data_IF_388879898101
#
_entry.id   IF_388879898101
#
_cell.length_a   1.000
_cell.length_b   1.000
_cell.length_c   1.000
_cell.angle_alpha   90.00
_cell.angle_beta   90.00
_cell.angle_gamma   90.00
#
_symmetry.space_group_name_H-M   'P 1'
#
loop_
_entity.id
_entity.type
_entity.pdbx_description
1 polymer ?
#
# COMPACT_ATOMS: atom_id res chain seq x y z
N UNK A 1 16.49 -7.62 18.21
CA UNK A 1 17.65 -8.59 17.03
C UNK A 1 17.19 -7.94 15.53
N UNK A 2 18.22 -7.38 15.00
CA UNK A 2 18.11 -6.97 13.67
C UNK A 2 18.38 -8.12 12.80
N UNK A 3 17.83 -8.01 11.93
CA UNK A 3 17.63 -9.23 10.54
C UNK A 3 18.12 -8.98 9.33
N UNK A 4 18.77 -7.56 9.25
CA UNK A 4 19.21 -6.65 7.96
C UNK A 4 18.05 -7.24 6.80
N UNK A 5 16.61 -6.45 7.17
CA UNK A 5 15.73 -6.21 6.32
C UNK A 5 14.49 -5.09 6.75
N UNK A 6 13.90 -4.38 6.23
CA UNK A 6 13.24 -3.73 6.37
C UNK A 6 12.40 -3.66 7.71
N UNK A 7 11.97 -4.10 7.77
CA UNK A 7 11.29 -5.32 9.66
C UNK A 7 12.43 -4.37 10.77
N UNK A 8 13.55 -4.35 10.46
CA UNK A 8 14.31 -3.51 11.51
C UNK A 8 13.98 -2.20 11.82
N UNK A 9 13.13 -1.92 11.11
CA UNK A 9 12.85 0.04 10.90
C UNK A 9 11.20 -0.77 12.13
N UNK A 10 11.17 -0.25 13.12
CA UNK A 10 9.91 -0.60 14.01
C UNK A 10 8.78 -0.24 14.02
N UNK A 11 8.07 -1.47 14.17
CA UNK A 11 6.54 -1.35 13.69
C UNK A 11 6.42 -1.82 11.97
N UNK A 12 6.88 -1.67 10.78
CA UNK A 12 6.81 -1.83 9.89
C UNK A 12 6.58 -3.51 10.26
N UNK A 13 5.56 -4.03 8.84
CA UNK A 13 5.67 -5.56 8.41
C UNK A 13 5.28 -5.79 7.49
N UNK A 14 5.79 -6.52 6.78
CA UNK A 14 5.57 -7.01 5.40
C UNK A 14 4.93 -7.97 5.31
N UNK A 15 3.82 -8.28 4.08
CA UNK A 15 3.73 -9.39 4.08
C UNK A 15 3.30 -9.83 2.18
N UNK A 16 3.52 -11.27 1.86
CA UNK A 16 3.64 -11.89 0.61
C UNK A 16 2.47 -12.71 0.74
N UNK A 17 1.73 -12.39 -0.67
CA UNK A 17 0.84 -14.03 -1.15
C UNK A 17 1.57 -14.26 -2.28
N UNK A 18 1.74 -15.34 -2.82
CA UNK A 18 2.35 -15.71 -3.81
C UNK A 18 1.45 -17.12 -4.65
N UNK A 19 1.22 -16.63 -5.91
CA UNK A 19 0.43 -17.93 -6.80
C UNK A 19 1.70 -18.66 -7.07
N UNK A 20 1.88 -19.96 -7.42
CA UNK A 20 2.62 -20.81 -8.00
C UNK A 20 2.48 -22.06 -8.50
N UNK A 21 2.45 -22.32 -9.44
CA UNK A 21 2.65 -23.89 -10.30
C UNK A 21 1.07 -23.68 -11.12
N UNK A 22 0.27 -24.55 -11.77
CA UNK A 22 -0.68 -25.06 -12.84
C UNK A 22 -0.81 -23.11 -13.88
N UNK A 23 0.51 -23.23 -14.19
CA UNK A 23 0.68 -21.81 -15.25
C UNK A 23 0.58 -20.88 -14.36
N UNK A 24 0.55 -20.33 -13.13
CA UNK A 24 0.64 -19.35 -12.43
C UNK A 24 2.07 -19.25 -12.05
N UNK A 25 2.59 -17.88 -12.01
CA UNK A 25 3.79 -17.52 -11.20
C UNK A 25 3.70 -15.87 -10.91
N UNK A 26 2.80 -15.19 -9.99
CA UNK A 26 2.76 -13.76 -9.68
C UNK A 26 2.77 -14.27 -8.58
N UNK A 27 2.67 -12.89 -7.28
CA UNK A 27 2.43 -12.11 -5.99
C UNK A 27 1.61 -10.98 -6.16
N UNK A 28 1.44 -10.70 -5.00
CA UNK A 28 1.47 -9.30 -4.18
C UNK A 28 2.17 -9.18 -2.98
N UNK A 29 2.89 -8.25 -2.66
CA UNK A 29 3.41 -7.43 -1.34
C UNK A 29 3.32 -6.50 -0.91
N UNK A 30 2.70 -6.69 -0.20
CA UNK A 30 2.29 -5.28 1.27
C UNK A 30 3.28 -4.74 2.01
N UNK A 31 3.66 -3.53 2.05
CA UNK A 31 4.23 -2.52 3.41
C UNK A 31 3.35 -2.27 4.22
N UNK A 32 2.94 -2.90 5.33
CA UNK A 32 2.08 -2.27 6.37
C UNK A 32 2.77 -1.55 7.15
N UNK A 33 2.57 -0.36 7.43
CA UNK A 33 3.24 1.16 8.25
C UNK A 33 2.45 0.47 9.74
N UNK A 34 3.38 0.58 10.97
CA UNK A 34 3.16 0.89 12.18
C UNK A 34 1.62 1.58 12.00
N UNK A 35 0.46 1.54 13.42
CA UNK A 35 -0.95 2.06 13.80
C UNK A 35 -0.16 3.55 13.79
N UNK A 36 -1.23 4.12 13.28
CA UNK A 36 -1.72 5.60 12.74
C UNK A 36 -0.46 6.22 11.59
N UNK A 37 -0.08 5.27 10.70
CA UNK A 37 0.34 5.17 9.24
C UNK A 37 1.71 6.05 9.57
N UNK A 38 2.57 5.58 7.75
CA UNK A 38 4.11 6.49 7.80
C UNK A 38 3.96 7.91 7.06
N UNK A 39 4.73 8.61 7.13
CA UNK A 39 4.77 9.78 5.97
C UNK A 39 5.36 9.22 5.13
N UNK A 40 4.09 9.72 3.72
CA UNK A 40 4.84 8.86 2.72
C UNK A 40 4.97 9.79 1.37
N UNK A 41 5.94 9.69 0.52
CA UNK A 41 6.21 10.32 -0.88
C UNK A 41 6.88 9.27 -1.77
N UNK A 42 6.69 9.47 -2.81
CA UNK A 42 6.83 8.56 -4.22
C UNK A 42 7.68 9.43 -5.59
N UNK A 43 8.30 8.82 -6.38
CA UNK A 43 9.12 9.30 -7.12
C UNK A 43 9.02 8.06 -8.54
N UNK A 44 8.46 7.94 -9.58
CA UNK A 44 8.20 7.38 -10.42
C UNK A 44 8.95 7.45 -11.90
N UNK A 45 10.38 7.37 -12.44
CA UNK A 45 11.13 7.49 -12.85
C UNK A 45 11.01 6.59 -14.33
N UNK A 46 10.70 5.36 -14.70
CA UNK A 46 10.61 4.76 -15.48
C UNK A 46 9.53 5.23 -16.48
N UNK A 47 9.67 5.12 -17.96
CA UNK A 47 8.91 5.66 -19.15
C UNK A 47 7.64 4.71 -19.52
N UNK A 48 7.33 3.70 -18.63
CA UNK A 48 5.83 2.80 -19.06
C UNK A 48 5.64 2.63 -17.48
N UNK A 49 4.92 3.37 -16.86
CA UNK A 49 4.47 3.44 -15.29
C UNK A 49 3.18 2.57 -15.27
N UNK A 50 3.27 1.27 -14.22
CA UNK A 50 1.81 0.81 -13.21
C UNK A 50 1.76 1.53 -12.05
N UNK A 51 0.74 2.68 -12.07
CA UNK A 51 0.57 2.99 -10.99
C UNK A 51 -0.76 2.93 -10.42
N UNK A 52 -1.12 3.36 -9.08
CA UNK A 52 -2.41 3.83 -7.99
C UNK A 52 -2.20 4.81 -7.19
N UNK A 53 -2.83 5.93 -6.90
CA UNK A 53 -3.28 6.65 -5.59
C UNK A 53 -1.47 7.46 -5.43
N UNK A 54 -0.54 7.63 -6.37
CA UNK A 54 0.83 8.57 -6.49
C UNK A 54 0.21 9.99 -6.32
N UNK A 55 -0.70 10.44 -7.21
CA UNK A 55 -0.85 11.91 -6.80
C UNK A 55 -1.09 12.36 -5.34
N UNK A 56 -1.70 11.41 -4.96
CA UNK A 56 -2.01 11.83 -3.30
C UNK A 56 -0.90 11.56 -2.48
N UNK A 57 -0.19 11.71 -2.79
CA UNK A 57 1.23 11.81 -1.92
C UNK A 57 2.31 12.91 -2.76
N UNK A 58 1.80 13.64 -3.28
CA UNK A 58 2.33 15.21 -3.55
C UNK A 58 2.52 15.43 -2.39
N UNK A 59 3.58 16.18 -2.00
CA UNK A 59 3.78 16.95 -0.67
C UNK A 59 2.63 18.29 -0.53
N UNK A 60 1.71 18.72 -1.19
CA UNK A 60 1.07 19.68 -1.53
C UNK A 60 -0.68 19.38 -0.84
N UNK A 61 -0.73 17.82 -1.14
CA UNK A 61 -1.68 17.26 -0.93
C UNK A 61 -2.33 17.13 0.25
N UNK A 62 -3.45 16.57 0.58
CA UNK A 62 -4.40 16.42 2.00
C UNK A 62 -3.66 15.18 2.72
N UNK A 63 -2.83 14.15 1.77
CA UNK A 63 -2.64 13.25 2.45
C UNK A 63 -1.46 12.91 3.01
N UNK A 64 -1.04 12.84 4.04
CA UNK A 64 0.09 12.95 4.92
C UNK A 64 0.90 11.95 5.03
N UNK A 65 -0.13 10.82 5.47
CA UNK A 65 0.24 8.97 5.96
C UNK A 65 -0.37 8.78 5.66
N UNK A 66 0.31 7.21 5.00
CA UNK A 66 -0.53 6.13 4.49
C UNK A 66 0.09 4.86 5.37
N UNK A 67 -1.14 3.59 5.07
CA UNK A 67 -0.82 2.81 6.21
C UNK A 67 -0.65 1.33 5.53
N UNK A 68 -0.17 1.68 4.68
CA UNK A 68 -0.05 0.35 3.25
C UNK A 68 0.50 0.92 1.86
N UNK A 69 1.57 0.37 1.74
CA UNK A 69 1.95 0.34 0.20
C UNK A 69 2.17 -0.84 -0.88
N UNK A 70 1.83 -1.32 -1.98
CA UNK A 70 1.28 -2.60 -2.55
C UNK A 70 2.28 -2.69 -3.96
N UNK A 71 3.11 -3.95 -3.43
CA UNK A 71 3.93 -4.24 -4.89
C UNK A 71 2.97 -5.24 -5.43
N UNK A 72 2.87 -5.45 -6.63
CA UNK A 72 2.03 -6.19 -7.47
C UNK A 72 2.93 -6.97 -8.69
N UNK A 73 2.58 -8.29 -9.09
CA UNK A 73 2.68 -8.85 -9.88
C UNK A 73 1.41 -8.69 -11.36
N UNK A 74 1.48 -8.95 -12.67
CA UNK A 74 0.34 -9.03 -13.50
C UNK A 74 0.14 -7.39 -14.19
N UNK A 75 1.08 -6.43 -13.82
CA UNK A 75 1.42 -5.41 -14.71
C UNK A 75 -0.28 -4.36 -14.35
N UNK A 76 -0.73 -3.36 -15.29
CA UNK A 76 -2.01 -2.71 -14.90
C UNK A 76 -3.13 -3.56 -14.15
N UNK A 77 -3.26 -4.56 -14.85
CA UNK A 77 -4.64 -5.52 -14.00
C UNK A 77 -4.05 -5.89 -12.92
N UNK A 78 -2.53 -6.02 -12.22
CA UNK A 78 -2.36 -6.26 -10.83
C UNK A 78 -2.63 -5.27 -9.82
N UNK A 79 -3.07 -4.03 -10.08
CA UNK A 79 -3.80 -2.47 -9.81
C UNK A 79 -4.60 -2.93 -8.78
N UNK A 80 -5.29 -3.70 -9.18
CA UNK A 80 -7.22 -4.74 -8.78
C UNK A 80 -6.34 -5.11 -7.45
N UNK A 81 -5.45 -5.23 -6.81
CA UNK A 81 -5.01 -6.23 -5.91
C UNK A 81 -4.99 -4.99 -4.89
N UNK A 82 -4.61 -3.99 -4.77
CA UNK A 82 -4.45 -2.42 -3.95
C UNK A 82 -6.40 -2.22 -3.41
N UNK A 83 -7.44 -2.74 -4.02
CA UNK A 83 -8.37 -2.20 -3.85
C UNK A 83 -8.87 -3.67 -2.34
N UNK A 84 -8.23 -4.64 -3.30
CA UNK A 84 -8.72 -5.93 -1.55
C UNK A 84 -7.37 -4.99 -0.42
N UNK A 85 -6.46 -4.88 -0.40
CA UNK A 85 -5.69 -3.79 1.09
C UNK A 85 -6.75 -2.55 1.05
N UNK A 86 -7.10 -1.99 0.31
CA UNK A 86 -8.32 -1.04 0.50
C UNK A 86 -9.11 -1.70 2.08
N UNK A 87 -9.98 -2.16 1.01
CA UNK A 87 -10.80 -3.04 1.98
C UNK A 87 -10.74 -3.67 3.13
N UNK A 88 -9.43 -4.19 3.54
CA UNK A 88 -8.77 -4.73 4.39
C UNK A 88 -8.69 -3.46 5.47
N UNK A 89 -8.12 -2.47 5.01
CA UNK A 89 -7.48 -1.24 6.28
C UNK A 89 -9.04 -0.37 6.33
N UNK A 90 -10.07 -0.65 5.95
CA UNK A 90 -11.33 0.19 5.74
C UNK A 90 -12.06 -0.91 6.96
N UNK A 91 -11.93 -2.07 6.73
CA UNK A 91 -12.45 -2.82 7.91
C UNK A 91 -12.17 -2.32 9.56
N UNK A 92 -10.79 -1.74 9.28
CA UNK A 92 -9.91 -1.70 10.69
C UNK A 92 -10.09 -0.34 10.98
N UNK A 93 -10.78 0.68 10.24
CA UNK A 93 -10.88 2.50 10.50
C UNK A 93 -9.63 2.59 10.01
N UNK A 94 -8.46 2.05 9.62
CA UNK A 94 -7.74 2.82 8.58
C UNK A 94 -7.55 3.57 7.56
N UNK A 95 -7.53 4.69 7.82
CA UNK A 95 -7.69 5.62 6.33
C UNK A 95 -7.53 7.48 6.34
N UNK A 96 -7.89 7.96 5.79
CA UNK A 96 -8.22 9.57 5.76
C UNK A 96 -9.62 9.46 6.41
N UNK A 97 -9.59 9.94 7.85
CA UNK A 97 -10.75 10.23 8.07
C UNK A 97 -11.81 11.50 7.24
N UNK A 98 -13.49 11.10 6.90
CA UNK A 98 -14.01 11.34 6.11
C UNK A 98 -15.73 11.94 6.88
N UNK A 99 -15.66 11.88 7.93
CA UNK A 99 -17.18 11.97 8.53
C UNK A 99 -16.90 12.02 10.06
N UNK A 100 -17.90 12.29 11.25
CA UNK A 100 -17.79 12.34 12.52
C UNK A 100 -17.41 11.34 13.21
N UNK A 101 -18.01 10.09 12.45
CA UNK A 101 -17.75 8.53 12.86
C UNK A 101 -16.27 7.75 12.84
N UNK A 102 -15.41 7.65 13.63
CA UNK A 102 -14.44 7.10 13.39
C UNK A 102 -13.98 5.97 12.58
N UNK A 103 -15.27 5.26 12.56
CA UNK A 103 -15.06 4.63 11.08
C UNK A 103 -15.11 5.39 9.86
N UNK A 104 -15.69 6.36 9.85
CA UNK A 104 -15.56 6.65 8.43
C UNK A 104 -14.06 7.18 8.03
N UNK A 105 -13.84 6.30 6.99
CA UNK A 105 -11.84 6.47 7.00
C UNK A 105 -12.47 6.31 5.48
N UNK A 106 -11.31 6.91 4.73
CA UNK A 106 -11.00 6.39 2.56
C UNK A 106 -9.28 5.62 3.10
N UNK A 107 -9.11 4.93 2.63
CA UNK A 107 -8.12 4.58 2.77
C UNK A 107 -6.99 5.12 1.65
N UNK A 108 -6.25 5.29 1.79
CA UNK A 108 -4.99 5.69 0.47
C UNK A 108 -3.74 4.63 0.21
N UNK A 109 -4.13 3.94 -0.98
CA UNK A 109 -3.01 2.83 -0.86
C UNK A 109 -2.02 2.67 -1.98
N UNK A 110 -1.56 3.48 -2.07
CA UNK A 110 -0.45 3.65 -3.39
C UNK A 110 -0.01 2.03 -3.88
N UNK A 111 0.14 2.06 -4.73
CA UNK A 111 0.76 0.89 -5.43
C UNK A 111 1.42 1.05 -6.94
N UNK A 112 1.95 -0.03 -7.01
CA UNK A 112 2.77 -0.48 -8.46
C UNK A 112 3.19 -1.55 -8.99
N UNK A 113 2.93 -1.89 -10.19
CA UNK A 113 2.97 -2.91 -10.90
C UNK A 113 4.17 -3.05 -12.39
#
# INVERSE_FOLDING_TARGET
>A
MTVDALTDVAGLRVGHATRAGDGWLTGTTVVLAPEGGAVAGVDVRGGGPGTKETDALDPRNLVQKVQAVVLTGGSAYGLDAASGVMAWLEERGHGVRVGPDPAHVVPVVPAAC
#
